data_IF_982397147074
#
_entry.id   IF_982397147074
#
_cell.length_a   1.000
_cell.length_b   1.000
_cell.length_c   1.000
_cell.angle_alpha   90.00
_cell.angle_beta   90.00
_cell.angle_gamma   90.00
#
_symmetry.space_group_name_H-M   'P 1'
#
loop_
_entity.id
_entity.type
_entity.pdbx_description
1 polymer ?
#
# COMPACT_ATOMS: atom_id res chain seq x y z
N UNK A 1 0.94 -20.78 -5.66
CA UNK A 1 2.43 -20.47 -4.72
C UNK A 1 0.76 -19.63 -3.79
N UNK A 2 0.65 -19.52 -2.77
CA UNK A 2 -0.01 -18.61 -1.60
C UNK A 2 1.22 -18.11 -0.59
N UNK A 3 1.10 -16.56 -0.51
CA UNK A 3 1.49 -16.08 0.02
C UNK A 3 0.83 -15.13 1.79
N UNK A 4 1.11 -16.35 2.49
CA UNK A 4 0.04 -15.93 3.84
C UNK A 4 0.06 -14.97 4.39
N UNK A 5 1.26 -14.25 4.21
CA UNK A 5 1.57 -12.90 5.04
C UNK A 5 1.45 -11.69 3.59
N UNK A 6 1.08 -12.01 2.83
CA UNK A 6 0.83 -10.60 1.88
C UNK A 6 -0.64 -9.92 2.22
N UNK A 7 -1.67 -10.76 2.02
CA UNK A 7 -2.82 -10.03 2.61
C UNK A 7 -2.71 -9.54 4.07
N UNK A 8 -1.93 -10.39 5.01
CA UNK A 8 -2.69 -9.00 6.22
C UNK A 8 -1.17 -7.94 6.44
N UNK A 9 -0.27 -8.07 5.83
CA UNK A 9 0.62 -6.89 5.59
C UNK A 9 0.02 -5.71 4.58
N UNK A 10 -0.29 -6.51 3.26
CA UNK A 10 -1.00 -5.12 3.04
C UNK A 10 -2.35 -4.36 4.01
N UNK A 11 -3.45 -4.94 4.35
CA UNK A 11 -4.71 -4.66 4.98
C UNK A 11 -3.96 -4.07 5.95
N UNK A 12 -2.64 -4.24 6.77
CA UNK A 12 -1.89 -3.24 8.13
C UNK A 12 -1.99 -1.78 7.06
N UNK A 13 -1.45 -2.17 6.40
CA UNK A 13 -0.73 -0.86 5.29
C UNK A 13 -1.18 0.05 5.02
N UNK A 14 -2.53 -0.27 4.50
CA UNK A 14 -3.48 0.54 3.94
C UNK A 14 -4.19 1.13 4.88
N UNK A 15 -4.30 0.81 5.95
CA UNK A 15 -5.03 1.74 7.47
C UNK A 15 -4.49 2.02 8.14
N UNK A 16 -2.88 2.96 7.29
CA UNK A 16 -2.17 3.71 7.87
C UNK A 16 -2.71 4.73 7.28
N UNK A 17 -2.50 6.07 7.97
CA UNK A 17 -2.60 7.68 7.26
C UNK A 17 -0.91 7.91 6.93
N UNK A 18 -0.81 7.88 5.15
CA UNK A 18 0.62 8.35 4.76
C UNK A 18 0.01 9.69 3.79
N UNK A 19 -0.61 10.61 4.01
CA UNK A 19 -0.88 11.44 3.09
C UNK A 19 0.29 12.80 3.36
N UNK A 20 0.28 13.00 1.59
CA UNK A 20 1.21 14.15 1.45
C UNK A 20 0.96 15.23 1.67
N UNK A 21 1.48 16.28 1.81
CA UNK A 21 1.17 17.66 2.01
C UNK A 21 2.32 18.42 1.16
N UNK A 22 1.28 18.92 0.23
CA UNK A 22 2.14 20.06 -1.22
C UNK A 22 2.18 21.30 -0.56
N UNK A 23 1.99 21.74 0.52
CA UNK A 23 2.75 23.34 0.78
C UNK A 23 3.79 23.08 1.88
N UNK A 24 3.97 22.10 2.55
CA UNK A 24 5.31 21.85 3.06
C UNK A 24 6.66 21.42 2.75
N UNK A 25 7.10 22.50 3.71
CA UNK A 25 8.72 22.94 3.31
C UNK A 25 9.74 21.75 3.74
N UNK A 26 9.65 20.81 4.25
CA UNK A 26 10.09 19.79 5.11
C UNK A 26 10.02 18.36 3.75
N UNK A 27 11.42 17.36 4.24
CA UNK A 27 11.37 16.20 3.27
C UNK A 27 11.35 14.90 4.79
N UNK A 28 10.57 13.92 4.57
CA UNK A 28 8.96 13.73 4.12
C UNK A 28 8.13 14.89 4.33
N UNK A 29 6.85 15.07 3.15
CA UNK A 29 6.16 16.24 3.63
C UNK A 29 5.53 16.45 5.01
N UNK A 30 5.10 14.99 5.41
CA UNK A 30 4.79 14.80 7.04
C UNK A 30 5.34 14.25 7.71
N UNK A 31 5.24 14.51 9.19
CA UNK A 31 5.75 13.62 10.22
C UNK A 31 4.83 12.09 10.22
N UNK A 32 3.43 12.24 9.62
CA UNK A 32 2.82 10.56 9.48
C UNK A 32 3.55 9.04 8.37
N UNK A 33 4.52 10.10 7.24
CA UNK A 33 4.71 9.67 6.26
C UNK A 33 6.49 8.94 7.26
N UNK A 34 6.95 10.06 7.93
CA UNK A 34 8.07 9.43 8.37
C UNK A 34 7.85 8.18 9.35
N UNK A 35 6.43 8.19 10.58
CA UNK A 35 6.24 7.22 11.42
C UNK A 35 5.89 5.62 10.69
N UNK A 36 5.03 6.34 9.21
CA UNK A 36 4.85 4.81 8.49
C UNK A 36 6.36 4.27 7.87
N UNK A 37 7.03 4.76 7.42
CA UNK A 37 8.56 4.46 7.07
C UNK A 37 9.45 3.69 8.42
N UNK A 38 9.24 4.58 9.82
CA UNK A 38 9.53 3.93 11.07
C UNK A 38 8.91 2.28 11.43
N UNK A 39 7.95 2.40 10.44
CA UNK A 39 6.44 0.70 10.61
C UNK A 39 7.38 0.01 9.97
N UNK A 40 7.59 0.50 8.57
CA UNK A 40 8.59 -0.40 7.59
C UNK A 40 9.54 -0.71 8.08
N UNK A 41 10.83 0.03 8.81
CA UNK A 41 11.53 -0.27 8.96
C UNK A 41 11.99 -1.56 9.86
N UNK A 42 10.92 -1.65 10.85
CA UNK A 42 10.68 -2.84 11.95
C UNK A 42 10.39 -4.14 11.44
N UNK A 43 9.73 -3.86 10.16
CA UNK A 43 8.86 -5.11 9.53
C UNK A 43 9.90 -5.43 8.64
N UNK A 44 10.90 -4.85 8.24
CA UNK A 44 12.10 -5.38 7.61
C UNK A 44 13.13 -5.88 8.82
N UNK A 45 13.64 -5.55 9.90
CA UNK A 45 14.12 -5.64 10.56
C UNK A 45 13.56 -7.34 11.09
N UNK A 46 12.26 -7.44 11.40
CA UNK A 46 11.61 -8.77 11.70
C UNK A 46 11.73 -10.02 10.66
N UNK A 47 11.73 -9.47 9.43
CA UNK A 47 12.15 -10.59 8.42
C UNK A 47 13.90 -10.57 8.47
N UNK A 48 14.19 -10.28 8.82
CA UNK A 48 15.92 -10.33 9.85
C UNK A 48 16.93 -9.68 8.27
N UNK A 49 16.44 -8.58 7.52
CA UNK A 49 17.01 -7.62 6.70
C UNK A 49 17.82 -6.80 7.06
N UNK A 50 19.36 -6.83 6.44
CA UNK A 50 20.39 -5.14 6.97
C UNK A 50 19.24 -4.07 6.14
N UNK A 51 19.05 -2.95 7.39
CA UNK A 51 18.25 -2.29 6.78
C UNK A 51 18.31 -0.77 7.58
N UNK A 52 17.87 0.04 7.28
CA UNK A 52 18.32 1.60 7.65
C UNK A 52 17.26 2.65 6.95
N UNK A 53 17.00 3.89 8.05
CA UNK A 53 16.23 4.73 7.54
C UNK A 53 17.09 5.59 7.50
N UNK A 54 16.86 6.26 5.93
CA UNK A 54 17.85 7.64 5.42
C UNK A 54 16.97 8.28 5.84
N UNK A 55 17.82 9.82 6.79
CA UNK A 55 17.17 10.73 7.04
C UNK A 55 17.35 11.97 6.04
N UNK A 56 18.36 11.70 5.12
CA UNK A 56 18.64 12.58 4.06
C UNK A 56 17.40 12.48 3.00
N UNK A 57 16.91 11.46 2.93
CA UNK A 57 15.97 10.97 1.52
C UNK A 57 14.78 10.37 2.53
N UNK A 58 14.32 10.47 3.84
CA UNK A 58 13.04 10.11 4.34
C UNK A 58 12.83 8.71 3.90
N UNK A 59 13.41 7.67 3.08
CA UNK A 59 13.52 6.55 3.13
C UNK A 59 14.16 5.55 3.61
N UNK A 60 13.22 4.22 3.86
CA UNK A 60 13.76 2.83 4.30
C UNK A 60 15.02 2.51 2.97
N UNK A 61 15.76 2.00 3.43
CA UNK A 61 16.71 1.68 2.61
C UNK A 61 17.14 -0.42 3.26
N UNK A 62 17.12 -1.15 2.40
CA UNK A 62 17.07 -2.59 2.82
C UNK A 62 18.16 -3.38 1.86
N UNK A 63 18.97 -4.43 1.87
CA UNK A 63 19.75 -4.75 1.42
C UNK A 63 19.30 -6.46 1.85
N UNK A 64 19.39 -7.13 0.37
CA UNK A 64 19.32 -8.44 0.24
C UNK A 64 20.67 -8.98 -0.39
N UNK A 65 21.30 -9.30 0.60
CA UNK A 65 22.96 -10.45 -0.20
C UNK A 65 22.50 -10.96 -1.31
N UNK A 66 23.44 -11.10 -2.19
CA UNK A 66 23.96 -12.21 -2.84
C UNK A 66 22.94 -13.33 -2.82
N UNK A 67 22.20 -14.52 -3.40
CA UNK A 67 22.41 -16.11 -2.70
C UNK A 67 23.37 -16.87 -3.93
N UNK A 68 24.13 -16.07 -4.82
CA UNK A 68 24.93 -16.78 -5.35
C UNK A 68 26.33 -16.38 -5.54
N UNK A 69 27.55 -17.57 -5.93
CA UNK A 69 28.79 -17.32 -5.46
C UNK A 69 29.55 -16.46 -7.17
N UNK A 70 28.73 -15.98 -7.85
CA UNK A 70 29.22 -15.05 -8.68
C UNK A 70 29.21 -13.87 -8.71
N UNK A 71 29.71 -13.10 -9.82
CA UNK A 71 29.11 -11.57 -9.75
C UNK A 71 27.85 -11.45 -10.43
N UNK A 72 26.69 -10.57 -10.20
CA UNK A 72 26.11 -10.22 -10.89
C UNK A 72 25.25 -8.96 -10.37
N UNK A 73 24.63 -8.34 -11.45
CA UNK A 73 24.33 -6.82 -11.37
C UNK A 73 23.33 -6.68 -10.14
N UNK A 74 23.60 -5.42 -9.20
CA UNK A 74 22.87 -5.03 -8.71
C UNK A 74 21.73 -4.64 -8.99
N UNK A 75 20.51 -4.83 -8.45
CA UNK A 75 18.96 -4.21 -9.48
C UNK A 75 18.36 -3.50 -7.89
N UNK A 76 16.98 -2.66 -7.91
CA UNK A 76 16.89 -1.84 -6.92
C UNK A 76 15.18 -2.13 -6.95
N UNK A 77 14.80 -2.27 -6.32
CA UNK A 77 12.89 -2.35 -5.97
C UNK A 77 12.34 -0.70 -5.41
N UNK A 78 11.57 -0.08 -5.97
CA UNK A 78 11.14 1.04 -5.38
C UNK A 78 9.77 1.22 -5.21
N UNK A 79 9.37 1.69 -4.36
CA UNK A 79 7.96 1.52 -3.73
C UNK A 79 7.77 3.16 -3.30
N UNK A 80 6.65 4.17 -3.41
CA UNK A 80 5.99 4.86 -2.67
C UNK A 80 5.77 4.59 -1.26
N UNK A 81 5.61 5.45 -0.25
CA UNK A 81 5.17 5.63 1.06
C UNK A 81 3.44 6.23 1.60
N UNK A 82 3.65 7.34 0.76
CA UNK A 82 2.34 8.43 0.59
C UNK A 82 1.37 7.99 -0.10
N UNK A 83 0.47 8.51 0.26
CA UNK A 83 -1.08 8.55 -0.68
C UNK A 83 -1.56 10.09 -0.66
N UNK A 84 -2.05 10.37 -2.05
CA UNK A 84 -2.42 11.55 -2.45
C UNK A 84 -3.52 12.27 -1.66
N UNK A 85 -3.05 13.67 -1.85
CA UNK A 85 -4.11 14.27 -1.06
C UNK A 85 -5.64 14.30 -1.38
N UNK A 86 -5.78 13.06 -0.54
CA UNK A 86 -7.14 13.41 -0.24
C UNK A 86 -7.71 12.40 0.71
N UNK A 87 -8.89 12.74 1.29
CA UNK A 87 -9.01 12.29 3.07
C UNK A 87 -8.39 10.60 3.47
N UNK A 88 -7.63 10.29 4.39
CA UNK A 88 -6.90 9.13 4.56
C UNK A 88 -7.05 8.82 6.10
N UNK A 89 -7.71 9.24 6.84
CA UNK A 89 -7.91 9.24 7.90
C UNK A 89 -9.23 8.13 7.73
N UNK A 90 -9.39 7.59 9.13
CA UNK A 90 -9.99 6.19 9.21
C UNK A 90 -10.51 4.55 8.20
N UNK A 91 -9.16 4.40 7.46
CA UNK A 91 -9.52 3.42 6.41
C UNK A 91 -9.93 2.36 6.95
N UNK A 92 -10.86 1.54 5.96
CA UNK A 92 -11.33 0.55 6.49
C UNK A 92 -11.45 -0.46 4.98
N UNK A 93 -10.99 -1.31 4.67
CA UNK A 93 -10.49 -2.18 3.33
C UNK A 93 -12.09 -2.65 3.39
N UNK A 94 -12.67 -3.03 2.35
CA UNK A 94 -13.74 -3.99 2.18
C UNK A 94 -13.03 -4.64 0.63
N UNK A 95 -13.46 -6.16 1.24
CA UNK A 95 -12.99 -7.21 0.85
C UNK A 95 -14.55 -7.85 -0.19
N UNK A 96 -14.32 -7.68 -1.23
CA UNK A 96 -15.07 -8.70 -2.19
C UNK A 96 -14.62 -10.26 -2.91
N UNK A 97 -15.01 -11.54 -2.11
CA UNK A 97 -14.46 -12.76 -2.70
C UNK A 97 -15.35 -12.94 -4.02
N UNK A 98 -14.35 -13.42 -4.71
CA UNK A 98 -15.00 -14.18 -6.01
C UNK A 98 -16.12 -12.85 -7.35
N UNK A 99 -15.55 -12.14 -7.31
CA UNK A 99 -16.06 -10.54 -7.84
C UNK A 99 -16.82 -11.46 -8.94
N UNK A 100 -18.09 -10.79 -9.72
CA UNK A 100 -18.74 -11.93 -11.22
C UNK A 100 -18.16 -11.21 -12.48
N UNK A 101 -17.01 -9.99 -12.03
CA UNK A 101 -17.23 -9.11 -13.24
C UNK A 101 -18.34 -8.07 -13.72
N UNK A 102 -19.67 -8.27 -13.11
CA UNK A 102 -20.81 -7.36 -13.66
C UNK A 102 -21.57 -6.64 -12.65
N UNK A 103 -21.26 -7.02 -11.51
CA UNK A 103 -22.22 -6.49 -10.48
C UNK A 103 -21.44 -5.25 -10.15
N UNK A 104 -22.72 -3.67 -9.90
CA UNK A 104 -21.89 -3.02 -9.04
C UNK A 104 -21.28 -3.36 -7.47
N UNK A 105 -20.13 -2.40 -7.36
CA UNK A 105 -19.97 -2.92 -5.38
C UNK A 105 -20.43 -1.46 -4.88
N UNK A 106 -20.88 -2.05 -4.05
CA UNK A 106 -21.32 -0.57 -2.74
C UNK A 106 -20.21 0.22 -2.02
N UNK A 107 -19.88 1.24 -1.98
CA UNK A 107 -18.62 1.34 -1.39
C UNK A 107 -18.87 1.42 0.41
N UNK A 108 -18.97 0.80 1.41
CA UNK A 108 -19.56 0.32 2.61
C UNK A 108 -21.11 1.11 2.67
N UNK A 109 -21.23 2.56 3.62
CA UNK A 109 -22.63 3.07 3.48
C UNK A 109 -23.02 4.26 2.65
N UNK A 110 -22.19 4.41 1.79
CA UNK A 110 -22.20 5.85 1.04
C UNK A 110 -23.05 4.93 -0.16
N UNK A 111 -23.60 6.21 -0.95
CA UNK A 111 -23.91 6.19 -2.35
C UNK A 111 -23.69 5.84 -3.63
N UNK A 112 -22.35 5.56 -3.50
CA UNK A 112 -21.20 5.35 -4.09
C UNK A 112 -20.89 3.89 -4.47
N UNK A 113 -20.84 3.50 -5.91
CA UNK A 113 -20.57 2.25 -6.57
C UNK A 113 -19.32 2.53 -7.29
N UNK A 114 -18.45 1.30 -7.12
CA UNK A 114 -17.40 0.96 -8.32
C UNK A 114 -18.95 -0.06 -9.44
N UNK A 115 -18.79 0.35 -10.58
CA UNK A 115 -19.79 0.24 -11.48
C UNK A 115 -18.78 0.17 -12.52
N UNK A 116 -18.93 -1.23 -13.36
CA UNK A 116 -18.53 -1.78 -14.47
C UNK A 116 -18.88 -0.96 -15.74
N UNK A 117 -19.95 0.01 -15.63
CA UNK A 117 -20.07 0.77 -16.71
C UNK A 117 -19.20 1.70 -16.78
N UNK A 118 -18.84 2.27 -15.62
CA UNK A 118 -17.93 3.49 -15.52
C UNK A 118 -16.49 3.09 -15.71
N UNK A 119 -16.16 1.63 -14.65
CA UNK A 119 -14.89 1.02 -14.79
C UNK A 119 -14.92 -0.64 -15.45
N UNK A 120 -14.67 0.01 -16.77
CA UNK A 120 -15.20 -1.30 -17.99
C UNK A 120 -14.20 -2.46 -17.16
N UNK A 121 -12.49 -2.24 -16.45
CA UNK A 121 -11.75 -3.17 -16.68
C UNK A 121 -11.97 -3.91 -15.80
N UNK A 122 -13.58 -3.43 -14.61
CA UNK A 122 -13.83 -4.48 -13.50
C UNK A 122 -14.64 -5.57 -13.99
N UNK A 123 -14.44 -5.98 -15.62
CA UNK A 123 -14.96 -6.72 -16.28
C UNK A 123 -14.09 -8.31 -16.46
N UNK A 124 -12.70 -7.61 -16.86
CA UNK A 124 -11.62 -9.03 -16.51
C UNK A 124 -10.81 -9.41 -15.47
N UNK A 125 -11.68 -8.93 -13.82
CA UNK A 125 -10.99 -9.30 -12.86
C UNK A 125 -12.15 -10.24 -12.22
N UNK A 126 -13.12 -11.07 -12.95
CA UNK A 126 -14.47 -11.83 -12.88
C UNK A 126 -13.16 -13.40 -11.69
N UNK A 127 -13.90 -13.40 -10.71
CA UNK A 127 -13.71 -14.52 -10.41
C UNK A 127 -11.88 -14.47 -9.03
N UNK A 128 -11.91 -13.27 -9.47
CA UNK A 128 -10.62 -12.71 -8.25
C UNK A 128 -11.21 -11.95 -6.78
N UNK A 129 -10.61 -11.94 -6.01
CA UNK A 129 -10.44 -10.69 -4.68
C UNK A 129 -10.72 -9.30 -5.05
N UNK A 130 -11.29 -8.79 -4.42
CA UNK A 130 -10.94 -7.41 -5.08
C UNK A 130 -10.98 -6.34 -3.67
N UNK A 131 -9.80 -5.86 -3.48
CA UNK A 131 -9.79 -5.31 -2.35
C UNK A 131 -10.13 -3.45 -2.26
N UNK A 132 -11.05 -2.75 -1.93
CA UNK A 132 -11.26 -1.71 -2.04
C UNK A 132 -10.69 -0.47 -0.68
N UNK A 133 -10.23 0.23 -0.89
CA UNK A 133 -9.54 1.03 -0.08
C UNK A 133 -10.95 2.19 -0.08
N UNK A 134 -11.27 2.54 1.28
CA UNK A 134 -12.56 2.97 1.68
C UNK A 134 -12.39 3.84 2.74
N UNK A 135 -12.20 5.13 2.76
CA UNK A 135 -12.69 6.12 3.73
C UNK A 135 -13.98 6.10 4.29
N UNK A 136 -13.93 5.59 5.67
CA UNK A 136 -14.87 5.87 6.79
C UNK A 136 -15.21 7.38 6.82
N UNK A 137 -16.42 8.52 6.94
CA UNK A 137 -16.47 9.02 6.65
C UNK A 137 -16.47 10.82 5.93
N UNK A 138 -17.73 10.97 5.77
CA UNK A 138 -18.48 11.64 4.66
C UNK A 138 -19.27 13.12 6.11
#
# INVERSE_FOLDING_TARGET
MEYPTLLPRFLKYVKINSRSDENSQRFPSTEIEEKFQKIILNDLKELGLQCYYNQKSGCVIATIDSNVDYDVPTFGLLAHCDTADFESNNINPQITHNYDGVSKIKLGDTDFYLDPAIFPHLKNIKGRQLFQRQVIHF
#
